data_IF_024034795090
#
_entry.id   IF_024034795090
#
_cell.length_a   1.000
_cell.length_b   1.000
_cell.length_c   1.000
_cell.angle_alpha   90.00
_cell.angle_beta   90.00
_cell.angle_gamma   90.00
#
_symmetry.space_group_name_H-M   'P 1'
#
loop_
_entity.id
_entity.type
_entity.pdbx_description
1 polymer ?
#
# COMPACT_ATOMS: atom_id res chain seq x y z
N UNK A 1 -14.67 -27.47 -26.31
CA UNK A 1 -14.72 -26.84 -26.80
C UNK A 1 -14.00 -25.44 -26.87
N UNK A 2 -13.07 -25.09 -27.09
CA UNK A 2 -11.70 -25.13 -28.02
C UNK A 2 -11.06 -24.62 -27.59
N UNK A 3 -9.24 -24.92 -27.69
CA UNK A 3 -8.33 -24.35 -27.37
C UNK A 3 -7.98 -23.84 -28.14
N UNK A 4 -7.21 -22.87 -28.05
CA UNK A 4 -6.33 -21.79 -29.34
C UNK A 4 -4.77 -21.83 -28.33
N UNK A 5 -3.94 -22.36 -28.49
CA UNK A 5 -2.56 -21.96 -28.33
C UNK A 5 -1.69 -21.26 -29.17
N UNK A 6 -1.06 -20.22 -29.29
CA UNK A 6 0.17 -19.79 -30.13
C UNK A 6 1.18 -19.13 -29.55
N UNK A 7 2.00 -20.20 -29.43
CA UNK A 7 3.65 -19.89 -29.47
C UNK A 7 4.37 -18.90 -30.53
N UNK A 8 4.58 -17.62 -30.82
CA UNK A 8 6.10 -17.39 -31.37
C UNK A 8 7.15 -16.64 -30.34
N UNK A 9 8.06 -16.83 -29.89
CA UNK A 9 9.28 -17.21 -31.07
C UNK A 9 10.14 -15.50 -31.07
N UNK A 10 11.15 -15.53 -30.05
CA UNK A 10 12.40 -14.58 -29.69
C UNK A 10 12.89 -14.61 -31.20
N UNK A 11 12.81 -12.96 -32.22
CA UNK A 11 13.81 -12.77 -32.91
C UNK A 11 15.00 -11.71 -32.97
N UNK A 12 16.41 -11.76 -33.39
CA UNK A 12 17.00 -10.69 -33.29
C UNK A 12 17.12 -9.53 -34.77
N UNK A 13 16.95 -8.57 -34.93
CA UNK A 13 16.56 -7.79 -35.96
C UNK A 13 17.75 -6.74 -35.26
N UNK A 14 18.69 -6.37 -36.63
CA UNK A 14 19.86 -5.10 -36.61
C UNK A 14 19.11 -4.11 -37.35
N UNK A 15 19.59 -2.72 -37.09
CA UNK A 15 19.65 -1.58 -37.59
C UNK A 15 18.55 -1.42 -38.74
N UNK A 16 18.41 -0.06 -39.02
CA UNK A 16 19.34 1.41 -39.57
C UNK A 16 18.72 2.60 -38.59
N UNK A 17 19.20 3.66 -38.72
CA UNK A 17 20.59 4.49 -38.94
C UNK A 17 20.72 5.45 -40.13
N UNK A 18 20.14 6.80 -39.50
CA UNK A 18 20.54 8.16 -39.88
C UNK A 18 20.45 9.25 -38.83
N UNK A 19 21.63 9.94 -39.03
CA UNK A 19 21.90 10.62 -40.09
C UNK A 19 21.46 12.00 -39.55
N UNK A 20 22.43 13.21 -39.86
CA UNK A 20 22.33 14.67 -40.02
C UNK A 20 23.20 15.90 -39.10
N UNK A 21 23.62 16.38 -40.13
CA UNK A 21 24.47 17.67 -39.65
C UNK A 21 24.41 18.41 -38.45
N UNK A 22 25.10 19.05 -37.32
CA UNK A 22 26.04 19.86 -38.44
C UNK A 22 26.80 20.47 -37.13
N UNK A 23 28.69 21.10 -37.52
CA UNK A 23 29.26 21.94 -36.70
C UNK A 23 29.45 22.52 -35.27
N UNK A 24 30.22 21.86 -34.26
CA UNK A 24 30.76 22.89 -33.37
C UNK A 24 31.30 23.91 -34.32
N UNK A 25 32.12 25.16 -33.63
CA UNK A 25 33.12 26.14 -34.25
C UNK A 25 33.51 26.21 -32.80
N UNK A 26 35.08 25.32 -32.32
CA UNK A 26 35.55 26.52 -31.32
C UNK A 26 36.74 27.34 -32.17
N UNK A 27 35.99 28.82 -31.51
CA UNK A 27 37.12 29.69 -31.36
C UNK A 27 38.25 29.87 -30.42
N UNK A 28 39.41 29.57 -31.06
CA UNK A 28 40.76 29.84 -30.32
C UNK A 28 40.61 30.94 -29.57
N UNK A 29 41.34 31.00 -28.41
CA UNK A 29 42.27 31.77 -27.81
C UNK A 29 43.20 31.26 -26.66
N UNK A 30 44.05 31.36 -26.95
CA UNK A 30 45.46 31.38 -25.54
C UNK A 30 46.58 31.91 -26.39
N UNK A 31 46.93 33.32 -26.42
CA UNK A 31 47.97 34.26 -25.94
C UNK A 31 49.39 33.67 -25.83
N UNK A 32 50.52 33.75 -26.47
CA UNK A 32 51.58 34.52 -25.30
C UNK A 32 53.18 34.82 -26.49
N UNK A 33 53.09 36.09 -26.78
CA UNK A 33 54.53 36.41 -26.51
C UNK A 33 55.77 35.80 -27.43
N UNK A 34 56.65 35.92 -27.98
CA UNK A 34 58.17 36.47 -27.92
C UNK A 34 58.52 37.13 -29.28
N UNK A 35 60.11 37.77 -28.94
CA UNK A 35 60.30 38.57 -29.72
C UNK A 35 61.14 38.69 -30.70
N UNK A 36 61.91 39.00 -31.77
CA UNK A 36 63.02 39.64 -32.40
C UNK A 36 63.06 40.18 -33.97
N UNK A 37 64.05 41.20 -34.08
CA UNK A 37 65.10 41.78 -34.84
C UNK A 37 65.04 41.76 -36.32
N UNK A 38 65.66 42.36 -36.95
CA UNK A 38 66.28 42.72 -38.38
C UNK A 38 66.17 42.31 -39.50
N UNK A 39 66.29 42.79 -40.65
CA UNK A 39 67.08 42.72 -41.87
C UNK A 39 66.58 43.58 -43.02
N UNK A 40 67.32 44.49 -43.54
CA UNK A 40 67.19 45.11 -45.10
C UNK A 40 68.26 43.81 -45.69
N UNK A 41 68.29 43.69 -47.12
CA UNK A 41 68.68 44.72 -48.33
C UNK A 41 67.31 43.95 -49.53
N UNK A 42 67.54 44.79 -50.50
CA UNK A 42 68.02 46.01 -50.79
C UNK A 42 67.95 46.33 -52.67
N UNK A 43 67.82 47.23 -53.46
CA UNK A 43 67.82 47.14 -54.95
C UNK A 43 68.16 48.72 -55.28
N UNK A 44 69.27 48.55 -56.20
CA UNK A 44 70.04 49.73 -56.59
C UNK A 44 69.26 50.48 -57.99
N UNK A 45 69.63 51.75 -57.74
CA UNK A 45 69.77 53.02 -59.13
C UNK A 45 69.29 52.93 -59.99
N UNK A 46 69.19 53.82 -61.17
CA UNK A 46 70.06 54.62 -61.69
C UNK A 46 69.46 56.54 -61.75
N UNK A 47 70.34 57.49 -61.47
CA UNK A 47 70.57 58.83 -62.52
C UNK A 47 69.73 58.64 -63.41
N UNK A 48 69.51 60.52 -63.91
CA UNK A 48 70.74 61.51 -63.27
C UNK A 48 69.42 63.26 -63.61
N UNK A 49 70.08 64.08 -62.89
CA UNK A 49 69.88 65.00 -63.27
C UNK A 49 68.68 66.29 -64.12
N UNK A 50 67.58 66.82 -63.20
CA UNK A 50 67.81 68.30 -64.21
C UNK A 50 67.64 69.55 -63.11
N UNK A 51 67.66 70.65 -63.65
CA UNK A 51 67.98 71.72 -62.31
C UNK A 51 67.27 72.68 -62.46
N UNK A 52 67.18 73.54 -61.39
CA UNK A 52 66.01 74.62 -61.22
C UNK A 52 64.76 75.41 -60.96
N UNK A 53 64.84 76.19 -60.43
CA UNK A 53 63.42 77.33 -60.69
C UNK A 53 61.71 76.66 -60.47
N UNK A 54 61.28 76.40 -58.72
CA UNK A 54 60.40 76.56 -57.98
C UNK A 54 59.92 76.41 -56.99
N UNK A 55 61.32 76.43 -56.25
CA UNK A 55 61.19 76.06 -54.80
C UNK A 55 60.61 76.79 -53.47
N UNK A 56 59.69 77.59 -53.76
CA UNK A 56 58.75 78.62 -52.42
C UNK A 56 57.54 78.68 -52.53
N UNK A 57 56.44 78.33 -54.31
CA UNK A 57 55.56 78.41 -54.14
C UNK A 57 54.70 76.76 -53.67
N UNK A 58 55.05 76.17 -53.87
CA UNK A 58 55.00 74.40 -54.03
C UNK A 58 54.96 74.03 -52.87
N UNK A 59 56.16 74.61 -51.96
CA UNK A 59 56.38 74.15 -50.65
C UNK A 59 55.11 74.51 -49.48
N UNK A 60 54.26 75.80 -50.08
CA UNK A 60 53.58 76.07 -49.27
C UNK A 60 52.56 75.43 -49.75
N UNK A 61 52.32 75.21 -50.46
CA UNK A 61 51.23 74.28 -51.19
C UNK A 61 51.07 72.78 -50.73
N UNK A 62 52.28 72.13 -51.05
CA UNK A 62 52.55 70.80 -50.08
C UNK A 62 52.45 70.93 -48.75
N UNK A 63 52.59 71.85 -47.64
CA UNK A 63 52.57 71.80 -45.95
C UNK A 63 51.11 72.00 -46.13
N UNK A 64 50.73 72.88 -46.93
CA UNK A 64 49.31 73.33 -46.29
C UNK A 64 48.25 72.27 -47.09
N UNK A 65 48.00 71.00 -47.99
CA UNK A 65 47.81 70.06 -48.39
C UNK A 65 48.11 68.99 -47.44
N UNK A 66 48.80 68.63 -47.06
CA UNK A 66 49.23 67.89 -45.68
C UNK A 66 48.87 68.14 -44.58
N UNK A 67 48.39 69.37 -44.24
CA UNK A 67 47.64 69.59 -42.88
C UNK A 67 46.55 69.60 -43.23
N UNK A 68 45.72 70.20 -44.47
CA UNK A 68 44.53 69.78 -44.51
C UNK A 68 44.37 68.04 -44.70
N UNK A 69 45.05 67.80 -45.28
CA UNK A 69 45.08 65.62 -45.19
C UNK A 69 45.00 65.22 -44.05
N UNK A 70 45.91 66.02 -42.92
CA UNK A 70 46.01 65.25 -41.52
C UNK A 70 44.98 65.75 -40.40
N UNK A 71 44.32 66.55 -40.87
CA UNK A 71 43.02 67.04 -40.04
C UNK A 71 41.73 66.38 -40.74
N UNK A 72 41.52 66.13 -41.79
CA UNK A 72 40.64 65.42 -42.45
C UNK A 72 40.77 64.57 -41.74
N UNK A 73 42.16 63.36 -41.92
CA UNK A 73 42.04 62.21 -41.44
C UNK A 73 41.36 62.53 -39.99
N UNK A 74 42.33 62.95 -38.86
CA UNK A 74 41.96 62.85 -38.23
C UNK A 74 40.42 63.47 -37.71
N UNK A 75 39.67 63.80 -38.52
CA UNK A 75 38.30 64.34 -38.23
C UNK A 75 37.56 63.37 -38.82
N UNK A 76 38.00 62.29 -40.11
CA UNK A 76 37.69 61.10 -39.74
C UNK A 76 37.79 60.26 -39.01
N UNK A 77 38.74 59.46 -38.61
CA UNK A 77 39.20 58.99 -37.60
C UNK A 77 38.49 59.46 -36.29
N UNK A 78 38.30 60.63 -35.81
CA UNK A 78 37.43 61.00 -35.01
C UNK A 78 35.93 60.56 -34.46
N UNK A 79 35.67 61.07 -35.66
CA UNK A 79 34.12 60.93 -36.54
C UNK A 79 33.64 59.15 -36.00
N UNK A 80 34.87 58.11 -36.77
CA UNK A 80 34.41 56.65 -36.57
C UNK A 80 34.57 56.11 -35.41
N UNK A 81 35.45 56.75 -34.50
CA UNK A 81 35.96 56.35 -33.45
C UNK A 81 34.58 56.88 -32.82
N UNK A 82 34.52 57.68 -32.48
CA UNK A 82 33.05 58.46 -31.88
C UNK A 82 31.82 57.73 -31.92
N UNK A 83 31.08 57.79 -33.27
CA UNK A 83 30.28 56.58 -33.95
C UNK A 83 30.24 55.19 -33.46
N UNK A 84 31.31 54.66 -33.76
CA UNK A 84 31.26 53.27 -33.21
C UNK A 84 31.61 53.28 -31.51
N UNK A 85 31.39 54.10 -30.56
CA UNK A 85 31.68 53.68 -29.59
C UNK A 85 29.94 54.15 -29.22
N UNK A 86 29.22 54.90 -29.65
CA UNK A 86 27.85 54.72 -28.95
C UNK A 86 27.23 54.08 -30.01
N UNK A 87 27.28 52.96 -30.75
CA UNK A 87 26.63 51.97 -31.26
C UNK A 87 26.84 51.00 -30.85
N UNK A 88 28.05 50.68 -30.20
CA UNK A 88 27.85 49.44 -29.11
C UNK A 88 27.30 49.68 -27.87
N UNK A 89 27.33 51.09 -27.50
CA UNK A 89 26.54 51.25 -25.88
C UNK A 89 24.75 51.15 -26.07
N UNK A 90 24.60 51.40 -26.74
CA UNK A 90 23.14 51.12 -27.12
C UNK A 90 22.89 49.98 -27.77
N UNK A 91 23.74 49.59 -28.47
CA UNK A 91 22.86 47.96 -28.83
C UNK A 91 23.24 47.21 -27.55
N UNK A 92 24.30 47.51 -26.57
CA UNK A 92 24.31 46.72 -25.46
C UNK A 92 23.43 47.20 -24.08
N UNK A 93 22.67 48.49 -24.34
CA UNK A 93 22.08 48.52 -23.51
C UNK A 93 20.58 47.75 -23.65
N UNK A 94 19.68 48.06 -24.70
CA UNK A 94 19.13 47.10 -25.82
C UNK A 94 18.95 45.41 -25.65
N UNK A 95 20.23 44.83 -25.44
CA UNK A 95 20.14 43.51 -25.35
C UNK A 95 19.85 43.27 -23.62
N UNK A 96 20.54 44.54 -22.83
CA UNK A 96 19.68 43.76 -21.41
C UNK A 96 18.47 44.27 -21.43
N UNK A 97 17.79 45.69 -21.32
CA UNK A 97 16.76 45.41 -21.95
C UNK A 97 15.80 44.32 -22.16
N UNK A 98 16.40 43.94 -23.22
CA UNK A 98 15.35 42.58 -23.41
C UNK A 98 15.67 41.63 -22.28
N UNK A 99 16.86 40.98 -22.14
CA UNK A 99 16.98 40.23 -20.98
C UNK A 99 16.17 40.19 -19.73
N UNK A 100 15.91 41.58 -19.25
CA UNK A 100 15.50 41.85 -18.07
C UNK A 100 14.01 41.54 -18.44
N UNK A 101 13.25 41.99 -19.57
CA UNK A 101 11.84 41.75 -19.91
C UNK A 101 11.63 40.33 -20.17
N UNK A 102 12.20 39.85 -20.90
CA UNK A 102 12.63 38.14 -21.02
C UNK A 102 12.30 37.14 -19.31
N UNK A 103 13.26 37.75 -18.85
CA UNK A 103 13.94 36.85 -17.35
C UNK A 103 11.81 37.61 -16.69
N UNK A 104 11.67 38.77 -16.82
CA UNK A 104 10.31 39.48 -16.06
C UNK A 104 9.01 38.62 -16.86
N UNK A 105 9.27 38.57 -17.78
CA UNK A 105 7.91 37.43 -19.03
C UNK A 105 7.93 35.96 -18.01
N UNK A 106 9.16 35.49 -17.63
CA UNK A 106 9.47 33.91 -17.22
C UNK A 106 8.78 33.95 -15.96
N UNK A 107 9.51 34.68 -14.78
CA UNK A 107 9.31 34.70 -13.54
C UNK A 107 7.26 34.60 -13.58
N UNK A 108 7.09 36.16 -14.31
CA UNK A 108 5.14 36.26 -14.46
C UNK A 108 4.74 34.60 -14.76
N UNK A 109 5.48 33.80 -15.52
CA UNK A 109 4.56 32.90 -16.30
C UNK A 109 4.61 31.84 -15.03
N UNK A 110 6.12 31.53 -14.47
CA UNK A 110 6.35 31.01 -13.31
C UNK A 110 5.12 30.83 -12.10
N UNK A 111 4.79 31.91 -12.07
CA UNK A 111 4.19 32.62 -10.70
C UNK A 111 2.56 32.18 -11.26
N UNK A 112 2.20 31.96 -12.59
CA UNK A 112 1.05 31.70 -13.27
C UNK A 112 0.69 30.47 -12.87
N UNK A 113 1.92 29.59 -13.25
CA UNK A 113 1.84 28.03 -13.33
C UNK A 113 2.22 27.62 -11.51
N UNK A 114 2.44 28.46 -10.76
CA UNK A 114 2.62 28.15 -9.10
C UNK A 114 1.04 27.96 -9.01
N UNK A 115 0.15 29.11 -8.99
CA UNK A 115 -0.86 29.54 -8.96
C UNK A 115 -1.95 27.88 -9.02
N UNK A 116 -1.42 28.07 -10.29
CA UNK A 116 -2.34 26.28 -11.15
C UNK A 116 -2.37 25.39 -10.19
N UNK A 117 -0.78 25.00 -10.17
CA UNK A 117 -0.80 23.99 -9.15
C UNK A 117 -0.98 23.80 -8.20
N UNK A 118 -1.08 24.62 -7.37
CA UNK A 118 -2.00 25.03 -5.75
C UNK A 118 -3.73 24.59 -6.03
N UNK A 119 -3.73 25.30 -7.07
CA UNK A 119 -5.40 25.41 -6.76
C UNK A 119 -5.75 23.97 -7.18
N UNK A 120 -5.03 22.95 -8.25
CA UNK A 120 -5.29 21.85 -8.75
C UNK A 120 -4.93 20.66 -7.58
N UNK A 121 -3.89 21.27 -7.19
CA UNK A 121 -3.90 20.12 -5.56
C UNK A 121 -5.06 20.28 -4.43
N UNK A 122 -5.40 21.79 -4.23
CA UNK A 122 -6.02 21.73 -2.94
C UNK A 122 -7.50 21.32 -4.12
N UNK A 123 -7.83 21.12 -4.91
CA UNK A 123 -9.19 20.14 -5.74
C UNK A 123 -8.78 19.21 -5.90
N UNK A 124 -8.05 18.29 -5.16
CA UNK A 124 -6.98 17.07 -5.08
C UNK A 124 -6.99 16.47 -7.10
N UNK A 125 -6.85 17.21 -7.66
CA UNK A 125 -6.37 17.33 -9.25
C UNK A 125 -4.96 16.45 -9.24
N UNK A 126 -4.33 15.87 -8.25
CA UNK A 126 -2.86 16.00 -8.07
C UNK A 126 -2.27 15.08 -9.77
N UNK A 127 -2.90 14.39 -10.38
CA UNK A 127 -2.32 13.99 -11.79
C UNK A 127 -3.19 14.15 -12.95
N UNK A 128 -4.75 13.82 -12.65
CA UNK A 128 -5.45 14.11 -13.94
C UNK A 128 -6.74 15.25 -13.01
N UNK A 129 -6.61 15.55 -14.38
CA UNK A 129 -6.71 15.71 -15.96
C UNK A 129 -5.34 16.13 -15.92
N UNK A 130 -4.70 14.82 -17.31
CA UNK A 130 -3.38 16.00 -17.95
C UNK A 130 -3.13 16.96 -18.02
N UNK A 131 -3.40 17.76 -18.64
CA UNK A 131 -3.12 19.11 -18.85
C UNK A 131 -3.48 20.38 -17.41
N UNK A 132 -4.25 19.67 -16.40
CA UNK A 132 -4.51 20.56 -15.37
C UNK A 132 -4.51 19.96 -14.21
N UNK A 133 -3.83 18.97 -14.13
CA UNK A 133 -3.11 18.39 -12.46
C UNK A 133 -2.14 19.61 -11.53
N UNK A 134 -2.21 19.28 -10.22
CA UNK A 134 -0.80 19.99 -9.70
C UNK A 134 0.08 19.22 -10.52
N UNK A 135 0.62 18.09 -10.88
CA UNK A 135 1.90 17.41 -11.28
C UNK A 135 1.97 18.38 -12.14
N UNK A 136 1.10 18.45 -13.85
CA UNK A 136 1.19 19.03 -14.55
C UNK A 136 1.51 20.60 -14.53
N UNK A 137 1.05 21.23 -13.84
CA UNK A 137 1.50 22.49 -13.58
C UNK A 137 3.24 22.67 -13.25
N UNK A 138 3.23 22.01 -11.73
CA UNK A 138 4.79 22.20 -11.66
C UNK A 138 5.91 21.26 -12.20
N UNK A 139 5.40 20.27 -13.04
CA UNK A 139 6.67 19.87 -13.97
C UNK A 139 6.75 21.33 -15.10
N UNK A 140 5.67 21.97 -15.62
CA UNK A 140 6.12 22.89 -16.29
C UNK A 140 6.91 23.98 -15.95
N UNK A 141 6.73 24.54 -14.21
CA UNK A 141 7.73 25.42 -13.37
C UNK A 141 9.39 24.38 -13.55
N UNK A 142 9.21 23.21 -13.43
CA UNK A 142 10.38 22.32 -13.25
C UNK A 142 11.53 22.50 -14.72
N UNK A 143 10.58 23.09 -16.06
CA UNK A 143 11.02 22.76 -17.27
C UNK A 143 11.32 24.29 -17.40
N UNK A 144 10.54 25.60 -16.82
CA UNK A 144 11.70 26.70 -16.93
C UNK A 144 12.65 26.97 -16.06
N UNK A 145 12.72 26.26 -14.92
CA UNK A 145 13.39 26.31 -13.32
C UNK A 145 13.52 25.10 -12.51
N UNK A 146 14.66 24.22 -12.90
CA UNK A 146 15.14 23.02 -12.15
C UNK A 146 14.99 22.84 -11.25
N UNK A 147 15.15 23.55 -10.47
CA UNK A 147 15.76 24.41 -9.08
C UNK A 147 14.80 24.71 -8.19
N UNK A 148 13.55 25.06 -8.95
CA UNK A 148 12.28 25.91 -8.15
C UNK A 148 12.10 25.25 -6.97
N UNK A 149 12.82 25.18 -5.42
CA UNK A 149 12.18 24.75 -4.38
C UNK A 149 10.66 24.38 -4.53
N UNK A 150 9.84 25.51 -4.22
CA UNK A 150 8.08 25.62 -4.04
C UNK A 150 7.71 24.11 -5.26
N UNK A 151 7.75 24.24 -6.21
CA UNK A 151 7.46 23.33 -7.64
C UNK A 151 7.67 22.04 -6.93
N UNK A 152 9.61 21.55 -6.61
CA UNK A 152 10.03 20.48 -5.83
C UNK A 152 8.88 19.99 -4.60
N UNK A 153 8.79 20.67 -3.82
CA UNK A 153 7.75 20.78 -2.25
C UNK A 153 6.45 20.47 -2.95
N UNK A 154 5.91 21.16 -3.52
CA UNK A 154 4.70 20.71 -4.43
C UNK A 154 4.16 19.17 -5.03
N UNK A 155 5.49 18.71 -5.60
CA UNK A 155 5.55 17.64 -6.14
C UNK A 155 5.88 16.20 -4.66
N UNK A 156 6.22 17.15 -3.97
CA UNK A 156 6.61 15.94 -2.41
C UNK A 156 5.52 15.69 -2.17
N UNK A 157 4.55 16.74 -1.70
CA UNK A 157 3.39 17.00 -1.39
C UNK A 157 1.83 16.29 -1.88
N UNK A 158 2.11 15.97 -3.13
CA UNK A 158 1.19 15.12 -4.35
C UNK A 158 1.72 13.45 -3.52
N UNK A 159 2.88 13.12 -3.67
CA UNK A 159 3.18 12.35 -3.03
C UNK A 159 2.75 11.29 -1.73
N UNK A 160 2.40 12.49 -0.84
CA UNK A 160 2.31 12.59 0.68
C UNK A 160 1.30 12.07 0.63
N UNK A 161 0.08 13.11 -0.21
CA UNK A 161 -1.51 12.72 0.28
C UNK A 161 -1.45 11.54 -1.10
N UNK A 162 -1.04 10.79 -1.93
CA UNK A 162 -1.34 9.78 -2.76
C UNK A 162 -1.12 8.66 -1.84
N UNK A 163 0.22 9.12 -1.42
CA UNK A 163 0.73 7.79 -0.44
C UNK A 163 -0.69 7.59 0.92
N UNK A 164 -1.07 8.22 1.62
CA UNK A 164 -2.09 8.68 2.35
C UNK A 164 -3.21 7.92 2.03
N UNK A 165 -3.74 8.47 0.88
CA UNK A 165 -4.94 7.85 0.24
C UNK A 165 -4.72 6.27 -0.38
N UNK A 166 -3.69 5.59 -0.76
CA UNK A 166 -3.09 4.46 -1.11
C UNK A 166 -2.69 2.96 0.53
N UNK A 167 -2.45 3.87 1.83
CA UNK A 167 -2.59 3.52 2.95
C UNK A 167 -4.08 3.41 3.51
N UNK A 168 -4.93 4.75 3.49
CA UNK A 168 -6.76 4.31 3.73
C UNK A 168 -6.69 2.96 2.46
N UNK A 169 -6.59 3.15 1.43
CA UNK A 169 -7.53 2.09 0.94
C UNK A 169 -6.84 0.57 1.01
N UNK A 170 -5.89 0.41 1.26
CA UNK A 170 -5.11 -0.74 1.91
C UNK A 170 -5.84 -1.12 3.39
N UNK A 171 -5.81 -0.71 4.34
CA UNK A 171 -6.44 -0.72 5.22
C UNK A 171 -8.22 -1.20 5.78
N UNK A 172 -8.49 -0.39 4.18
CA UNK A 172 -9.78 -0.56 4.19
C UNK A 172 -10.18 -1.96 3.12
N UNK A 173 -9.28 -2.93 2.71
CA UNK A 173 -8.82 -3.56 1.88
C UNK A 173 -9.52 -3.43 0.63
N UNK A 174 -9.34 -2.25 0.24
CA UNK A 174 -9.73 -1.75 -1.29
C UNK A 174 -8.34 -1.87 -2.28
N UNK A 175 -8.10 -3.15 -1.89
CA UNK A 175 -6.86 -3.01 -2.92
C UNK A 175 -6.39 -2.89 -4.35
N UNK A 176 -7.83 -2.60 -5.13
CA UNK A 176 -7.39 -2.25 -6.55
C UNK A 176 -7.15 -0.62 -6.31
N UNK A 177 -8.27 0.05 -5.54
CA UNK A 177 -8.12 1.20 -5.24
C UNK A 177 -6.79 1.45 -4.82
N UNK A 178 -6.10 0.78 -3.38
CA UNK A 178 -4.61 1.21 -3.23
C UNK A 178 -3.33 1.01 -4.22
N UNK A 179 -3.67 0.46 -5.46
CA UNK A 179 -2.85 0.24 -6.47
C UNK A 179 -3.14 1.28 -7.89
N UNK A 180 -3.81 1.91 -7.94
CA UNK A 180 -4.54 2.89 -8.75
C UNK A 180 -3.83 4.12 -8.04
N UNK A 181 -3.68 4.07 -6.48
CA UNK A 181 -2.78 5.55 -6.02
C UNK A 181 -1.51 5.36 -6.00
N UNK A 182 -0.94 4.16 -5.87
CA UNK A 182 0.42 3.94 -6.02
C UNK A 182 0.95 4.28 -7.55
N UNK A 183 0.30 3.71 -8.22
CA UNK A 183 0.42 3.87 -9.96
C UNK A 183 0.55 5.49 -10.40
N UNK A 184 -0.37 6.48 -9.17
CA UNK A 184 -0.25 7.35 -9.44
C UNK A 184 1.42 8.37 -8.97
N UNK A 185 1.74 7.72 -7.77
CA UNK A 185 2.95 7.83 -7.66
C UNK A 185 4.30 7.78 -8.28
N UNK A 186 4.22 6.52 -8.68
CA UNK A 186 5.02 6.04 -9.43
C UNK A 186 5.45 7.02 -10.93
N UNK A 187 3.95 7.54 -10.85
CA UNK A 187 4.83 9.29 -12.20
C UNK A 187 5.05 10.01 -11.31
N UNK A 188 4.59 10.68 -10.30
CA UNK A 188 5.19 11.77 -9.44
C UNK A 188 6.98 11.18 -9.05
N UNK A 189 6.85 10.36 -8.33
CA UNK A 189 8.37 9.43 -8.06
C UNK A 189 8.57 8.48 -8.49
N UNK A 190 9.33 7.96 -9.02
CA UNK A 190 9.81 6.05 -9.40
C UNK A 190 10.23 5.54 -8.67
N UNK A 191 10.90 6.66 -7.42
CA UNK A 191 11.79 6.27 -6.02
C UNK A 191 11.25 6.05 -4.67
N UNK A 192 9.83 6.27 -4.66
CA UNK A 192 9.32 6.31 -3.40
C UNK A 192 9.46 5.00 -3.01
N UNK A 193 10.30 4.78 -2.07
CA UNK A 193 10.70 3.75 -1.15
C UNK A 193 9.50 3.07 -0.52
N UNK A 194 8.79 4.41 0.36
CA UNK A 194 7.27 3.93 0.98
C UNK A 194 6.42 3.41 0.00
N UNK A 195 5.78 3.94 -1.23
CA UNK A 195 5.19 3.65 -2.21
C UNK A 195 5.38 1.92 -2.71
N UNK A 196 7.04 1.90 -3.24
CA UNK A 196 7.45 0.35 -3.54
C UNK A 196 7.04 -0.67 -2.74
N UNK A 197 7.47 -0.26 -1.00
CA UNK A 197 7.32 -1.26 0.20
C UNK A 197 5.56 -1.25 0.28
N UNK A 198 4.47 -0.25 0.07
CA UNK A 198 3.19 -0.35 0.41
C UNK A 198 3.01 -1.90 -0.71
N UNK A 199 3.21 -1.81 -1.88
CA UNK A 199 3.22 -2.13 -3.40
C UNK A 199 3.29 -3.86 -3.27
N UNK A 200 4.01 -3.88 -2.67
CA UNK A 200 4.58 -4.99 -2.42
C UNK A 200 3.36 -5.86 -1.45
N UNK A 201 3.24 -5.73 -0.46
CA UNK A 201 1.92 -5.73 0.56
C UNK A 201 0.71 -6.10 -0.06
N UNK A 202 0.62 -5.25 -0.66
CA UNK A 202 -0.75 -4.87 -1.66
C UNK A 202 -0.73 -6.07 -2.79
N UNK A 203 -0.08 -6.18 -3.29
CA UNK A 203 0.53 -7.76 -4.35
C UNK A 203 0.28 -9.14 -3.65
N UNK A 204 1.02 -9.18 -2.58
CA UNK A 204 0.98 -10.18 -1.71
C UNK A 204 0.03 -10.76 -0.62
N UNK A 205 -1.13 -9.71 -0.57
CA UNK A 205 -2.12 -10.08 0.50
C UNK A 205 -3.00 -10.33 -0.75
N UNK A 206 -3.33 -10.06 -2.39
CA UNK A 206 -3.69 -10.43 -2.80
C UNK A 206 -3.90 -11.44 -3.31
N UNK A 207 -2.14 -11.84 -3.66
CA UNK A 207 -1.90 -13.43 -3.92
C UNK A 207 -2.22 -14.07 -2.80
N UNK A 208 -2.53 -13.96 -1.56
CA UNK A 208 -2.71 -14.71 -0.72
C UNK A 208 -4.49 -15.00 -0.48
N UNK A 209 -4.84 -13.72 -0.83
CA UNK A 209 -6.17 -13.97 -1.21
C UNK A 209 -6.62 -14.76 -2.38
N UNK A 210 -5.84 -14.55 -3.05
CA UNK A 210 -6.40 -15.36 -4.71
C UNK A 210 -6.68 -16.99 -4.23
N UNK A 211 -5.13 -17.50 -3.80
CA UNK A 211 -4.71 -18.53 -3.34
C UNK A 211 -5.36 -19.31 -2.31
N UNK A 212 -5.85 -18.52 -1.22
CA UNK A 212 -7.22 -19.42 -0.53
C UNK A 212 -8.21 -19.35 -1.08
N UNK A 213 -8.79 -18.30 -2.06
CA UNK A 213 -10.08 -18.82 -2.56
C UNK A 213 -9.84 -20.14 -3.76
N UNK A 214 -8.45 -19.84 -4.32
CA UNK A 214 -8.67 -21.44 -4.82
C UNK A 214 -8.66 -22.92 -4.17
N UNK A 215 -7.75 -22.92 -2.91
CA UNK A 215 -8.33 -23.82 -2.18
C UNK A 215 -9.66 -24.00 -1.49
N UNK A 216 -9.89 -22.79 -1.44
CA UNK A 216 -11.59 -22.92 -0.95
C UNK A 216 -12.30 -23.53 -1.71
N UNK A 217 -12.45 -23.03 -3.30
CA UNK A 217 -13.04 -23.94 -4.74
C UNK A 217 -12.23 -25.63 -4.57
N UNK A 218 -11.42 -25.50 -4.60
CA UNK A 218 -10.84 -26.55 -4.61
C UNK A 218 -11.41 -28.07 -2.94
N UNK A 219 -11.25 -27.27 -2.18
CA UNK A 219 -11.57 -28.41 -0.86
C UNK A 219 -13.52 -28.47 -0.98
N UNK A 220 -14.23 -27.91 -1.76
CA UNK A 220 -15.68 -27.64 -2.30
C UNK A 220 -15.62 -28.69 -3.23
N UNK A 221 -14.85 -28.94 -3.81
CA UNK A 221 -15.00 -29.88 -4.76
C UNK A 221 -14.65 -31.40 -4.22
N UNK A 222 -13.32 -31.91 -3.75
CA UNK A 222 -13.16 -33.13 -3.12
C UNK A 222 -14.55 -32.97 -2.21
N UNK A 223 -15.38 -32.10 -1.40
CA UNK A 223 -16.41 -32.73 -0.59
C UNK A 223 -17.41 -32.61 -1.38
N UNK A 224 -17.79 -32.63 -2.92
CA UNK A 224 -18.81 -33.33 -3.86
C UNK A 224 -18.36 -34.22 -3.96
N UNK A 225 -16.92 -34.58 -4.84
CA UNK A 225 -16.65 -36.29 -5.03
C UNK A 225 -16.23 -36.90 -3.54
N UNK A 226 -16.62 -36.52 -2.78
CA UNK A 226 -16.86 -37.30 -1.15
C UNK A 226 -14.66 -38.40 -1.00
N UNK A 227 -14.18 -37.19 -1.81
CA UNK A 227 -12.72 -37.27 -1.41
C UNK A 227 -12.49 -36.51 0.43
N UNK A 228 -13.16 -36.91 1.38
CA UNK A 228 -13.21 -36.31 2.35
C UNK A 228 -11.94 -36.59 3.07
N UNK A 229 -11.48 -37.68 3.57
CA UNK A 229 -9.99 -37.66 4.68
C UNK A 229 -9.69 -38.74 4.51
N UNK A 230 -9.51 -40.05 3.03
CA UNK A 230 -8.82 -41.29 2.40
C UNK A 230 -7.59 -40.77 2.05
N UNK A 231 -7.07 -41.87 1.96
CA UNK A 231 -5.33 -41.29 2.78
C UNK A 231 -4.13 -40.97 1.74
N UNK A 232 -4.57 -39.87 0.59
CA UNK A 232 -4.12 -38.76 -0.40
C UNK A 232 -3.53 -37.68 0.84
N UNK A 233 -2.69 -36.88 0.57
CA UNK A 233 -2.62 -35.41 0.94
C UNK A 233 -3.38 -34.46 0.21
N UNK A 234 -4.17 -35.29 -0.24
CA UNK A 234 -5.26 -34.42 -1.31
C UNK A 234 -6.72 -34.99 -1.28
N UNK A 235 -7.19 -33.92 -0.05
CA UNK A 235 -8.65 -34.52 0.46
C UNK A 235 -9.16 -33.11 1.30
N UNK A 236 -10.64 -33.06 1.41
CA UNK A 236 -11.27 -31.90 1.82
C UNK A 236 -10.61 -31.05 2.82
N UNK A 237 -10.69 -32.27 3.45
CA UNK A 237 -10.06 -31.74 5.23
C UNK A 237 -8.59 -31.00 5.33
N UNK A 238 -7.50 -31.67 4.70
CA UNK A 238 -6.27 -31.18 4.63
C UNK A 238 -6.01 -29.74 3.63
N UNK A 239 -6.62 -29.45 2.95
CA UNK A 239 -6.69 -28.39 2.23
C UNK A 239 -7.47 -27.14 2.87
N UNK A 240 -8.85 -27.64 3.86
CA UNK A 240 -9.21 -26.63 4.53
C UNK A 240 -8.33 -26.25 5.78
N UNK A 241 -7.51 -27.20 6.30
CA UNK A 241 -6.93 -26.99 7.49
C UNK A 241 -5.18 -26.26 6.95
N UNK A 242 -4.75 -26.21 5.64
CA UNK A 242 -4.06 -25.56 5.01
C UNK A 242 -4.75 -23.87 5.05
N UNK A 243 -5.98 -23.42 4.38
CA UNK A 243 -6.48 -22.40 4.39
C UNK A 243 -6.19 -21.61 6.20
N UNK A 244 -6.41 -22.63 7.22
CA UNK A 244 -6.74 -22.40 8.61
C UNK A 244 -5.66 -22.55 9.07
N UNK A 245 -4.25 -22.67 8.26
CA UNK A 245 -2.73 -22.00 8.76
C UNK A 245 -2.35 -20.26 8.43
N UNK A 246 -3.28 -19.92 7.16
CA UNK A 246 -2.81 -18.83 6.92
C UNK A 246 -4.26 -17.92 7.28
N UNK A 247 -5.46 -18.22 7.23
CA UNK A 247 -6.26 -17.43 8.26
C UNK A 247 -7.32 -18.43 9.05
N UNK A 248 -6.97 -18.35 10.48
CA UNK A 248 -7.19 -19.16 11.27
C UNK A 248 -9.10 -18.67 11.73
N UNK A 249 -9.10 -17.47 11.07
CA UNK A 249 -10.48 -17.09 11.73
C UNK A 249 -11.53 -17.14 10.45
N UNK A 250 -10.51 -17.69 9.01
CA UNK A 250 -11.74 -17.89 7.89
C UNK A 250 -13.03 -19.11 7.83
N UNK A 251 -13.64 -18.29 8.08
CA UNK A 251 -15.51 -18.63 8.47
C UNK A 251 -16.13 -19.68 7.50
N UNK A 252 -15.14 -20.19 6.01
CA UNK A 252 -15.74 -20.88 5.29
C UNK A 252 -15.15 -22.24 5.35
N UNK A 253 -13.64 -22.30 5.88
CA UNK A 253 -12.68 -22.97 5.40
C UNK A 253 -12.94 -24.05 7.02
N UNK A 254 -13.57 -22.64 8.12
CA UNK A 254 -14.27 -23.58 10.01
C UNK A 254 -15.64 -24.40 9.41
N UNK A 255 -15.97 -23.87 8.69
CA UNK A 255 -17.73 -24.53 8.52
C UNK A 255 -17.22 -25.94 7.20
N UNK A 256 -16.07 -25.69 6.16
CA UNK A 256 -15.84 -26.72 6.05
C UNK A 256 -15.22 -28.08 6.54
N UNK A 257 -14.32 -27.16 7.29
CA UNK A 257 -13.68 -28.48 8.47
C UNK A 257 -14.61 -29.71 9.63
N UNK A 258 -16.17 -28.59 9.31
CA UNK A 258 -17.10 -29.34 10.42
C UNK A 258 -18.28 -30.15 9.26
N UNK A 259 -18.10 -29.64 8.29
CA UNK A 259 -18.86 -30.56 7.24
C UNK A 259 -18.32 -31.78 6.43
N UNK A 260 -16.90 -31.58 6.55
CA UNK A 260 -16.51 -33.01 6.58
C UNK A 260 -16.39 -34.42 8.35
N UNK A 261 -16.23 -33.91 9.17
CA UNK A 261 -16.54 -34.73 10.46
C UNK A 261 -18.13 -34.83 10.28
N UNK A 262 -19.14 -34.04 10.01
CA UNK A 262 -20.56 -34.49 10.03
C UNK A 262 -20.66 -35.42 8.74
N UNK A 263 -20.02 -35.21 7.32
CA UNK A 263 -20.24 -36.06 6.24
C UNK A 263 -19.98 -37.87 7.35
N UNK A 264 -18.37 -37.85 7.37
CA UNK A 264 -18.05 -39.12 8.42
C UNK A 264 -19.31 -39.90 9.27
N UNK A 265 -19.17 -38.63 10.31
CA UNK A 265 -20.60 -39.40 11.27
C UNK A 265 -21.57 -39.98 10.85
N UNK A 266 -22.09 -39.36 9.37
CA UNK A 266 -23.75 -40.26 9.45
C UNK A 266 -23.19 -40.59 8.06
N UNK A 267 -21.74 -40.92 7.47
CA UNK A 267 -21.82 -42.42 6.66
C UNK A 267 -21.37 -43.18 7.16
N UNK A 268 -20.67 -43.59 8.72
CA UNK A 268 -20.11 -44.60 9.20
C UNK A 268 -21.52 -45.48 10.49
N UNK A 269 -22.90 -43.83 10.51
CA UNK A 269 -24.06 -44.53 11.35
C UNK A 269 -24.88 -45.50 10.41
N UNK A 270 -24.72 -45.82 9.23
CA UNK A 270 -25.70 -46.77 8.34
C UNK A 270 -25.04 -48.28 8.03
N UNK A 271 -23.79 -48.55 8.58
CA UNK A 271 -22.62 -49.63 8.16
C UNK A 271 -22.23 -50.63 9.50
N UNK A 272 -23.13 -51.63 10.14
CA UNK A 272 -22.86 -52.33 11.08
C UNK A 272 -21.51 -53.49 10.46
N UNK A 273 -20.26 -52.70 10.21
CA UNK A 273 -19.18 -53.98 10.00
C UNK A 273 -18.09 -53.74 10.72
N UNK A 274 -17.45 -54.33 11.78
CA UNK A 274 -16.94 -53.86 12.93
C UNK A 274 -15.26 -53.63 12.28
N UNK A 275 -14.87 -54.19 10.96
CA UNK A 275 -13.73 -54.65 10.39
C UNK A 275 -12.82 -53.55 9.97
N UNK A 276 -13.47 -52.52 9.63
CA UNK A 276 -12.70 -51.22 9.30
C UNK A 276 -12.10 -50.63 10.05
N UNK A 277 -12.25 -50.34 11.33
CA UNK A 277 -12.41 -49.29 12.23
C UNK A 277 -10.69 -49.41 12.64
N UNK A 278 -9.93 -50.06 12.02
CA UNK A 278 -8.50 -50.12 12.51
C UNK A 278 -7.46 -49.47 11.54
N UNK A 279 -8.23 -49.29 10.56
CA UNK A 279 -7.70 -48.04 9.37
C UNK A 279 -7.55 -46.74 9.86
N UNK A 280 -9.36 -46.53 10.32
CA UNK A 280 -9.94 -45.64 10.69
C UNK A 280 -9.64 -45.01 11.95
N UNK A 281 -9.14 -45.52 13.13
CA UNK A 281 -8.70 -45.17 14.20
C UNK A 281 -6.67 -44.39 14.07
N UNK A 282 -6.15 -45.21 12.58
CA UNK A 282 -4.70 -44.71 11.95
C UNK A 282 -5.02 -43.43 11.56
N UNK A 283 -5.96 -43.22 10.94
CA UNK A 283 -6.26 -41.81 10.01
C UNK A 283 -6.37 -40.82 11.03
N UNK A 284 -7.38 -41.25 12.39
CA UNK A 284 -7.93 -40.37 13.24
C UNK A 284 -6.15 -39.56 14.03
N UNK A 285 -5.58 -40.61 14.52
CA UNK A 285 -4.13 -40.80 15.20
C UNK A 285 -2.92 -39.47 14.40
N UNK A 286 -3.12 -39.99 13.00
CA UNK A 286 -2.53 -39.54 12.48
C UNK A 286 -3.03 -37.64 12.23
N UNK A 287 -3.70 -37.23 12.20
CA UNK A 287 -4.43 -36.09 12.06
C UNK A 287 -3.64 -34.60 13.27
N UNK A 288 -3.04 -35.45 14.24
CA UNK A 288 -2.34 -34.65 15.53
C UNK A 288 -3.16 -33.43 15.77
N UNK A 289 -4.42 -33.64 15.77
CA UNK A 289 -5.31 -32.88 16.98
C UNK A 289 -4.84 -33.58 18.53
N UNK A 290 -4.82 -32.02 19.49
CA UNK A 290 -4.52 -32.23 20.77
C UNK A 290 -5.32 -33.24 20.83
N UNK A 291 -4.80 -34.23 22.13
CA UNK A 291 -5.66 -34.87 23.26
C UNK A 291 -7.13 -34.32 23.40
N UNK A 292 -7.32 -33.13 23.65
CA UNK A 292 -8.89 -32.51 23.99
C UNK A 292 -9.93 -32.35 22.76
N UNK A 293 -9.83 -33.16 21.65
CA UNK A 293 -10.87 -33.22 20.79
C UNK A 293 -11.13 -35.30 21.02
N UNK A 294 -10.21 -36.05 21.23
CA UNK A 294 -10.51 -37.35 21.57
C UNK A 294 -11.58 -37.74 22.36
N UNK A 295 -12.66 -37.89 21.52
CA UNK A 295 -13.95 -39.00 22.29
C UNK A 295 -13.61 -40.24 22.65
N UNK A 296 -12.69 -40.89 22.25
CA UNK A 296 -11.73 -41.84 22.48
C UNK A 296 -11.97 -42.65 24.15
N UNK A 297 -12.18 -41.38 24.60
CA UNK A 297 -13.02 -41.75 26.38
C UNK A 297 -14.41 -42.33 26.56
N UNK A 298 -15.09 -41.91 25.89
CA UNK A 298 -16.47 -42.41 25.72
C UNK A 298 -16.32 -43.14 24.70
N UNK A 299 -15.70 -43.47 24.33
CA UNK A 299 -15.49 -44.87 22.66
C UNK A 299 -15.06 -46.04 23.34
N UNK A 300 -14.05 -45.73 24.63
CA UNK A 300 -13.49 -47.14 25.06
C UNK A 300 -14.68 -46.96 26.51
N UNK A 301 -15.53 -46.47 27.29
CA UNK A 301 -16.85 -46.89 27.59
C UNK A 301 -17.76 -46.97 27.23
N UNK A 302 -18.50 -46.93 26.44
CA UNK A 302 -19.21 -47.74 25.36
C UNK A 302 -18.93 -49.38 25.09
N UNK A 303 -17.55 -49.38 25.03
CA UNK A 303 -17.24 -50.68 24.64
C UNK A 303 -16.73 -51.59 26.03
N UNK A 304 -16.71 -51.06 27.10
CA UNK A 304 -16.32 -51.71 28.17
C UNK A 304 -18.20 -51.89 28.86
N UNK A 305 -18.85 -50.95 28.40
CA UNK A 305 -20.25 -51.52 28.88
C UNK A 305 -21.16 -52.39 27.68
N UNK A 306 -20.82 -52.53 26.12
CA UNK A 306 -20.81 -53.85 25.70
C UNK A 306 -20.30 -54.74 26.20
N UNK A 307 -19.15 -55.08 26.83
CA UNK A 307 -18.59 -56.01 27.67
C UNK A 307 -19.04 -56.62 29.03
N UNK A 308 -19.66 -55.38 29.15
CA UNK A 308 -20.51 -55.82 30.49
C UNK A 308 -21.96 -55.99 30.57
N UNK A 309 -22.83 -55.61 28.99
CA UNK A 309 -24.02 -56.08 28.97
C UNK A 309 -24.24 -57.51 28.57
N UNK A 310 -22.60 -58.10 28.03
CA UNK A 310 -23.08 -59.54 28.19
C UNK A 310 -23.08 -60.25 29.32
N UNK A 311 -22.44 -59.55 30.51
CA UNK A 311 -22.31 -60.22 31.87
C UNK A 311 -23.23 -59.96 32.52
N UNK A 312 -23.97 -58.69 32.50
CA UNK A 312 -25.20 -58.15 33.64
C UNK A 312 -26.80 -59.03 32.90
N UNK A 313 -26.68 -59.51 32.18
CA UNK A 313 -27.75 -60.51 32.30
C UNK A 313 -28.30 -61.72 33.29
N UNK A 314 -27.35 -61.50 34.22
CA UNK A 314 -27.21 -62.63 35.37
C UNK A 314 -27.80 -61.61 36.72
N UNK A 315 -27.49 -60.69 36.75
CA UNK A 315 -27.83 -59.92 38.39
C UNK A 315 -29.11 -58.50 38.32
N UNK A 316 -30.31 -58.60 37.91
CA UNK A 316 -30.90 -58.23 38.55
C UNK A 316 -31.58 -57.89 40.02
N UNK A 317 -31.70 -57.68 40.36
CA UNK A 317 -32.46 -56.91 41.97
C UNK A 317 -31.90 -55.69 42.64
N UNK A 318 -33.17 -54.95 42.98
CA UNK A 318 -33.18 -54.00 43.82
C UNK A 318 -32.10 -52.16 43.41
N UNK A 319 -32.84 -51.45 42.97
CA UNK A 319 -33.44 -49.62 44.56
C UNK A 319 -32.02 -49.51 44.35
N UNK A 320 -31.90 -47.47 44.00
CA UNK A 320 -32.93 -46.67 44.57
C UNK A 320 -32.92 -45.77 43.36
N UNK A 321 -33.81 -45.75 43.11
CA UNK A 321 -33.68 -44.42 42.10
C UNK A 321 -33.49 -42.84 42.49
N UNK A 322 -32.16 -42.28 42.27
CA UNK A 322 -31.61 -40.96 42.08
C UNK A 322 -31.74 -40.37 40.06
N UNK A 323 -32.91 -39.43 40.44
CA UNK A 323 -33.02 -38.75 39.17
C UNK A 323 -32.08 -37.85 38.98
N UNK A 324 -30.68 -38.24 38.03
CA UNK A 324 -29.70 -37.69 37.86
C UNK A 324 -30.63 -36.14 36.53
N UNK A 325 -30.65 -35.68 36.83
CA UNK A 325 -31.23 -34.32 35.78
C UNK A 325 -30.64 -34.90 34.80
N UNK A 326 -30.73 -35.09 33.10
CA UNK A 326 -29.78 -35.05 32.02
C UNK A 326 -29.59 -33.51 31.72
N UNK A 327 -28.78 -32.51 32.01
CA UNK A 327 -27.86 -31.38 31.34
C UNK A 327 -27.44 -31.74 30.07
N UNK A 328 -27.76 -30.68 29.40
CA UNK A 328 -27.72 -30.90 27.57
C UNK A 328 -25.99 -30.38 27.75
N UNK A 329 -25.45 -31.37 27.12
CA UNK A 329 -24.56 -30.71 27.06
C UNK A 329 -23.91 -29.86 25.87
N UNK A 330 -22.70 -28.79 26.55
CA UNK A 330 -22.41 -27.75 26.09
C UNK A 330 -21.63 -27.75 24.59
N UNK A 331 -21.91 -27.49 23.80
CA UNK A 331 -21.42 -27.48 22.29
C UNK A 331 -20.43 -26.16 22.32
N UNK A 332 -19.37 -26.01 21.21
CA UNK A 332 -18.48 -25.21 21.24
C UNK A 332 -19.23 -24.05 20.55
N UNK A 333 -20.36 -24.78 19.53
CA UNK A 333 -20.52 -23.71 18.71
C UNK A 333 -21.86 -23.31 19.24
N UNK A 334 -22.56 -23.87 19.68
CA UNK A 334 -23.25 -23.15 20.99
C UNK A 334 -22.98 -22.23 21.81
N UNK A 335 -21.79 -22.68 22.58
CA UNK A 335 -21.25 -21.24 23.68
C UNK A 335 -20.39 -19.99 22.59
N UNK A 336 -20.14 -20.30 21.67
CA UNK A 336 -19.59 -19.26 20.57
C UNK A 336 -20.57 -18.53 20.02
N UNK A 337 -21.85 -19.33 19.69
CA UNK A 337 -22.99 -18.08 19.05
C UNK A 337 -23.34 -17.59 20.69
N UNK A 338 -23.58 -17.82 21.90
CA UNK A 338 -23.89 -16.98 22.94
C UNK A 338 -22.90 -16.12 22.93
N UNK A 339 -21.68 -16.27 22.71
CA UNK A 339 -20.33 -15.56 23.22
C UNK A 339 -20.93 -14.19 21.72
N UNK A 340 -20.69 -14.61 20.64
CA UNK A 340 -21.70 -13.50 20.06
C UNK A 340 -22.48 -12.68 20.28
N UNK A 341 -23.48 -13.11 20.77
CA UNK A 341 -24.39 -12.57 20.73
C UNK A 341 -24.48 -11.48 22.19
N UNK A 342 -23.50 -11.92 22.68
CA UNK A 342 -23.22 -11.07 24.46
C UNK A 342 -22.59 -9.77 23.59
N UNK A 343 -21.00 -10.45 22.80
CA UNK A 343 -20.52 -9.19 22.57
C UNK A 343 -21.40 -8.15 21.43
N UNK A 344 -22.49 -8.60 20.77
CA UNK A 344 -23.41 -7.90 19.84
C UNK A 344 -24.43 -6.97 20.62
N UNK A 345 -24.42 -7.74 21.99
CA UNK A 345 -25.66 -6.99 22.65
C UNK A 345 -24.55 -5.30 23.95
N UNK A 346 -23.54 -6.20 24.01
CA UNK A 346 -22.47 -4.76 24.54
C UNK A 346 -22.04 -3.77 23.67
N UNK A 347 -21.70 -4.39 22.58
CA UNK A 347 -21.56 -3.04 21.39
C UNK A 347 -22.53 -2.19 21.16
N UNK A 348 -23.47 -2.72 21.27
CA UNK A 348 -24.88 -2.22 20.44
C UNK A 348 -25.79 -1.20 21.80
N UNK A 349 -25.53 -1.53 23.06
CA UNK A 349 -26.17 -0.87 24.24
C UNK A 349 -27.70 -1.67 24.39
N UNK A 350 -27.59 -3.13 23.82
CA UNK A 350 -28.86 -3.54 24.55
C UNK A 350 -29.31 -4.11 25.57
N UNK A 351 -28.96 -3.39 26.55
CA UNK A 351 -29.56 -3.89 28.41
C UNK A 351 -30.53 -4.79 28.13
N UNK A 352 -31.91 -4.73 27.35
CA UNK A 352 -32.80 -6.14 27.44
C UNK A 352 -32.48 -6.98 27.13
N UNK A 353 -31.40 -7.38 25.79
CA UNK A 353 -31.00 -8.56 25.22
C UNK A 353 -30.12 -9.21 26.18
N UNK A 354 -29.08 -8.03 26.65
CA UNK A 354 -27.95 -8.64 28.18
C UNK A 354 -28.48 -9.16 29.28
N UNK A 355 -29.31 -8.29 29.80
CA UNK A 355 -30.90 -8.88 30.79
C UNK A 355 -31.09 -10.39 31.18
N UNK A 356 -31.66 -10.43 29.42
CA UNK A 356 -31.95 -12.14 28.95
C UNK A 356 -31.22 -13.28 28.88
N UNK A 357 -29.71 -12.91 28.52
CA UNK A 357 -29.10 -13.92 28.56
C UNK A 357 -27.90 -13.78 29.82
N UNK A 358 -27.94 -13.28 30.79
CA UNK A 358 -26.98 -13.02 31.70
C UNK A 358 -27.37 -13.08 32.88
N UNK A 359 -26.86 -14.01 33.54
CA UNK A 359 -27.04 -13.52 35.33
C UNK A 359 -26.10 -12.72 35.56
N UNK A 360 -26.65 -11.45 36.21
CA UNK A 360 -26.32 -10.48 36.90
C UNK A 360 -25.73 -10.81 37.56
N UNK A 361 -24.40 -10.95 38.32
CA UNK A 361 -24.02 -10.64 40.15
C UNK A 361 -24.32 -9.28 40.60
N UNK A 362 -23.92 -8.94 41.66
CA UNK A 362 -24.33 -8.01 42.76
C UNK A 362 -23.42 -6.60 41.92
N UNK A 363 -24.02 -5.52 41.92
CA UNK A 363 -23.29 -4.15 41.13
C UNK A 363 -23.62 -4.31 39.68
N UNK A 364 -24.10 -5.74 38.52
CA UNK A 364 -23.38 -5.53 37.26
C UNK A 364 -24.71 -4.67 36.77
N UNK A 365 -25.80 -4.78 37.05
CA UNK A 365 -26.61 -4.10 36.74
C UNK A 365 -26.26 -2.54 36.39
N UNK A 366 -25.56 -2.00 37.81
CA UNK A 366 -25.52 -0.54 38.02
C UNK A 366 -23.73 0.05 36.03
N UNK A 367 -22.96 -1.47 36.88
CA UNK A 367 -22.01 -0.97 35.65
C UNK A 367 -22.47 -1.01 34.34
N UNK A 368 -23.36 -2.10 33.55
CA UNK A 368 -24.23 -1.95 32.36
C UNK A 368 -24.69 -0.30 32.36
N UNK A 369 -25.60 0.20 33.65
CA UNK A 369 -26.14 1.40 33.01
C UNK A 369 -24.66 2.37 33.16
N UNK A 370 -24.20 2.24 33.91
CA UNK A 370 -22.90 3.24 34.14
C UNK A 370 -22.46 3.33 32.33
N UNK A 371 -21.97 1.86 32.09
CA UNK A 371 -21.45 1.90 30.92
C UNK A 371 -22.14 2.24 29.18
N UNK A 372 -23.72 1.98 29.63
CA UNK A 372 -24.50 2.74 28.18
C UNK A 372 -24.60 3.67 28.61
N UNK A 373 -24.84 4.49 29.77
CA UNK A 373 -25.26 5.76 29.51
C UNK A 373 -23.83 7.05 29.76
N UNK A 374 -22.91 6.12 30.02
CA UNK A 374 -21.83 7.24 29.46
C UNK A 374 -20.89 7.39 28.53
N UNK A 375 -21.06 5.89 27.45
CA UNK A 375 -20.56 5.59 26.55
C UNK A 375 -21.12 5.42 24.98
N UNK A 376 -21.13 6.65 24.12
CA UNK A 376 -21.76 6.08 23.00
C UNK A 376 -21.11 5.25 21.98
N UNK A 377 -20.16 4.62 22.11
CA UNK A 377 -19.39 3.55 21.27
C UNK A 377 -18.50 3.16 22.18
N UNK A 378 -18.76 1.70 21.85
CA UNK A 378 -17.98 0.74 22.74
C UNK A 378 -17.78 -0.34 21.86
N UNK A 379 -16.22 -0.59 21.63
CA UNK A 379 -15.68 -1.68 21.06
C UNK A 379 -15.21 -2.52 21.59
N UNK A 380 -15.40 -4.37 21.44
CA UNK A 380 -15.73 -5.48 22.34
C UNK A 380 -14.85 -6.37 21.23
N UNK A 381 -13.84 -6.73 22.03
CA UNK A 381 -12.73 -7.73 21.84
C UNK A 381 -13.05 -8.99 22.72
N UNK A 382 -12.90 -10.06 22.27
CA UNK A 382 -13.06 -11.85 22.46
C UNK A 382 -11.58 -12.35 22.15
N UNK A 383 -11.01 -12.60 23.66
CA UNK A 383 -9.82 -13.66 23.43
C UNK A 383 -9.98 -14.74 24.32
N UNK A 384 -9.10 -15.47 24.64
CA UNK A 384 -8.91 -16.54 25.46
C UNK A 384 -9.89 -17.67 25.53
N UNK A 385 -10.65 -18.07 24.12
CA UNK A 385 -12.35 -18.84 24.39
C UNK A 385 -11.86 -20.41 24.63
N UNK A 386 -12.13 -20.69 25.66
CA UNK A 386 -11.52 -22.44 25.94
C UNK A 386 -13.19 -22.83 26.43
N UNK A 387 -13.43 -23.97 25.74
CA UNK A 387 -14.74 -24.94 25.98
C UNK A 387 -13.71 -26.00 27.25
N UNK A 388 -14.64 -25.91 28.50
CA UNK A 388 -14.09 -26.91 30.08
C UNK A 388 -15.38 -28.34 29.82
N UNK A 389 -15.41 -29.05 28.93
CA UNK A 389 -16.68 -29.83 29.13
C UNK A 389 -16.62 -30.36 30.48
N UNK A 390 -15.28 -30.69 31.60
CA UNK A 390 -15.85 -31.23 32.65
C UNK A 390 -17.01 -30.69 33.54
N UNK A 391 -16.83 -29.17 33.45
CA UNK A 391 -17.44 -28.29 34.11
C UNK A 391 -19.09 -28.05 33.10
N UNK A 392 -19.34 -28.48 32.08
CA UNK A 392 -20.35 -28.35 31.05
C UNK A 392 -19.97 -26.25 31.04
N UNK A 393 -19.23 -25.65 30.78
CA UNK A 393 -18.92 -24.48 30.41
C UNK A 393 -17.83 -23.74 29.53
N UNK A 394 -18.08 -22.84 28.92
CA UNK A 394 -17.11 -22.30 27.90
C UNK A 394 -16.43 -20.81 28.73
N UNK A 395 -15.20 -20.75 28.51
CA UNK A 395 -14.66 -19.42 29.28
C UNK A 395 -13.86 -18.48 28.67
N UNK A 396 -13.73 -17.38 28.38
CA UNK A 396 -13.46 -16.49 27.34
C UNK A 396 -13.39 -15.02 27.99
N UNK A 397 -11.82 -14.44 27.55
CA UNK A 397 -11.79 -13.12 28.01
C UNK A 397 -12.72 -11.75 27.32
N UNK A 398 -12.82 -10.84 28.02
CA UNK A 398 -13.69 -10.14 27.56
C UNK A 398 -12.95 -8.53 27.17
N UNK A 399 -12.31 -7.98 26.63
CA UNK A 399 -12.15 -6.60 26.58
C UNK A 399 -12.67 -5.44 25.90
N UNK A 400 -13.40 -4.14 26.76
CA UNK A 400 -13.40 -2.95 26.41
C UNK A 400 -12.51 -2.10 25.28
N UNK A 401 -12.63 -1.78 23.90
CA UNK A 401 -12.02 -1.01 23.88
C UNK A 401 -12.82 0.30 22.75
N UNK A 402 -11.61 1.24 22.40
CA UNK A 402 -11.90 2.31 21.47
C UNK A 402 -13.39 2.90 22.28
N UNK A 403 -13.07 3.16 23.45
CA UNK A 403 -14.28 3.68 23.86
C UNK A 403 -14.55 5.44 23.41
N UNK A 404 -15.69 5.16 23.13
CA UNK A 404 -16.03 7.46 22.55
C UNK A 404 -17.29 7.35 23.96
N UNK A 405 -16.54 8.54 24.45
CA UNK A 405 -17.92 8.94 25.13
C UNK A 405 -18.97 9.67 24.68
N UNK A 406 -20.36 10.04 25.83
CA UNK A 406 -21.38 10.88 24.97
C UNK A 406 -20.99 12.14 24.47
N UNK A 407 -19.79 12.59 24.64
CA UNK A 407 -19.51 13.74 24.40
C UNK A 407 -18.48 13.66 23.21
N UNK A 408 -18.51 12.71 22.41
CA UNK A 408 -17.51 12.33 21.46
C UNK A 408 -15.97 11.93 21.58
N UNK A 409 -15.26 12.16 22.82
CA UNK A 409 -14.22 12.15 23.42
C UNK A 409 -13.86 10.64 23.82
N UNK A 410 -12.46 10.26 22.65
CA UNK A 410 -11.95 9.02 22.99
C UNK A 410 -11.46 9.20 24.74
N UNK A 411 -11.81 7.88 24.82
CA UNK A 411 -11.37 7.10 26.70
C UNK A 411 -10.41 6.22 26.48
N UNK A 412 -9.21 6.40 27.15
CA UNK A 412 -8.24 4.95 27.47
C UNK A 412 -9.10 4.43 28.01
N UNK A 413 -9.55 2.88 28.31
CA UNK A 413 -10.10 2.15 29.00
C UNK A 413 -9.20 1.50 30.21
N UNK A 414 -9.49 1.77 31.56
CA UNK A 414 -9.28 0.95 32.61
C UNK A 414 -9.24 -0.45 33.10
N UNK A 415 -8.64 -0.52 33.94
CA UNK A 415 -8.77 -2.32 34.19
C UNK A 415 -10.06 -2.76 34.18
N UNK A 416 -10.71 -2.12 34.81
CA UNK A 416 -12.73 -2.41 34.34
C UNK A 416 -12.32 -2.68 32.84
N UNK A 417 -12.62 -2.64 32.34
CA UNK A 417 -12.96 -2.80 30.91
C UNK A 417 -12.16 -3.90 30.57
N UNK A 418 -11.73 -4.95 30.80
CA UNK A 418 -10.95 -6.34 30.79
C UNK A 418 -11.93 -7.23 32.18
N UNK A 419 -12.33 -8.35 31.85
CA UNK A 419 -13.13 -9.46 32.36
C UNK A 419 -13.09 -10.56 32.14
N UNK A 420 -13.10 -11.27 32.74
CA UNK A 420 -13.81 -12.87 32.27
C UNK A 420 -15.09 -13.47 32.33
N UNK A 421 -15.60 -14.24 31.52
CA UNK A 421 -17.23 -14.20 31.10
C UNK A 421 -17.15 -16.02 30.63
N UNK A 422 -18.35 -16.16 31.30
CA UNK A 422 -18.42 -17.63 31.17
C UNK A 422 -19.88 -18.04 30.78
N UNK A 423 -19.52 -18.97 29.90
CA UNK A 423 -21.14 -19.62 29.56
C UNK A 423 -21.44 -20.77 30.05
N UNK A 424 -22.35 -21.35 29.92
CA UNK A 424 -23.23 -22.73 30.83
C UNK A 424 -24.58 -22.56 30.58
N UNK A 425 -25.12 -23.87 30.63
CA UNK A 425 -26.81 -23.58 30.83
C UNK A 425 -27.18 -24.20 32.59
N UNK A 426 -28.14 -23.11 32.48
CA UNK A 426 -28.80 -23.12 34.23
C UNK A 426 -30.06 -24.40 33.95
N UNK A 427 -30.49 -24.44 35.39
CA UNK A 427 -31.54 -25.37 36.03
C UNK A 427 -32.38 -25.67 35.13
N UNK A 428 -32.70 -24.81 33.59
CA UNK A 428 -33.96 -24.69 32.97
C UNK A 428 -33.43 -25.51 31.94
N UNK A 429 -31.78 -25.91 31.57
CA UNK A 429 -31.17 -26.24 30.34
C UNK A 429 -30.85 -24.63 29.66
N UNK A 430 -31.36 -23.47 30.07
CA UNK A 430 -30.82 -22.22 28.79
C UNK A 430 -29.59 -21.98 29.18
N UNK A 431 -28.70 -21.65 27.98
CA UNK A 431 -27.62 -21.04 27.85
C UNK A 431 -27.75 -19.83 28.50
N UNK A 432 -26.86 -19.59 30.00
CA UNK A 432 -26.84 -17.96 30.34
C UNK A 432 -25.20 -17.86 30.71
N UNK A 433 -25.10 -16.84 30.31
CA UNK A 433 -23.82 -15.95 30.41
C UNK A 433 -23.44 -15.63 32.08
N UNK A 434 -22.33 -15.89 32.50
CA UNK A 434 -22.00 -15.20 34.30
C UNK A 434 -20.99 -14.63 33.94
N UNK A 435 -20.45 -13.15 34.45
CA UNK A 435 -19.67 -12.20 33.94
C UNK A 435 -19.58 -11.14 35.35
#
# INVERSE_FOLDING_TARGET
MGYYRSNVSAGEIKKPGTGYYTRAIDIVENVSVHDCYLSHPGVKAEAENNQLAGSRLMKFWFVAGVVVLTVAVAVFLYQHVVSGSYEMGLSQQVQIEQQVMSGKQEENRIARLMVGGERAFSNANYIMPEDKSAYAYYQQVLKLQADHLAAQDGLKNIEKELLGLARFAYFGKQYKKSLNYLDQIRVVNPDSSAAKTLYSKVESEQEESAQISAWLAEAENYMKDSYLTELSDNNAYEIYKKILTHQPDNTRALRGVESVKQHYFKKHISTTQLNREESDMRVMKKTHVPESVTDVKKTREKFSLAKIRTQTKKSVKNKVVSRRQKYKALSIEQASQRISQFKIALQTGNKRGLKRMSRYIPGREKFVDGLFGQYKKINVKISDFKLIASENKARVKVTLNDLIDINNKKVIPGNWSQFETTVSYNGRNQLIITW
#
